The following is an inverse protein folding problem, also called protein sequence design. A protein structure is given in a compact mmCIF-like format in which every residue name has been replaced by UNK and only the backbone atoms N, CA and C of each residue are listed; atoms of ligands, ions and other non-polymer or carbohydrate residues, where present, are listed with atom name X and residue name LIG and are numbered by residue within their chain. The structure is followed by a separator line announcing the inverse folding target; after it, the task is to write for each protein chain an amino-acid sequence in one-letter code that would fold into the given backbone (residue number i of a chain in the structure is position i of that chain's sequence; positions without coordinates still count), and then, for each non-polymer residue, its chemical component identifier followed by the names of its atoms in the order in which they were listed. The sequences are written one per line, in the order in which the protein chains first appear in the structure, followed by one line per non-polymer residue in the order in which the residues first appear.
data_IF_173125910433
#
_entry.id   IF_173125910433
#
_cell.length_a   1.000
_cell.length_b   1.000
_cell.length_c   1.000
_cell.angle_alpha   90.00
_cell.angle_beta   90.00
_cell.angle_gamma   90.00
#
_symmetry.space_group_name_H-M   'P 1'
#
loop_
_entity.id
_entity.type
_entity.pdbx_description
1 polymer ?
#
# COMPACT_ATOMS: atom_id res chain seq x y z
N UNK A 1 71.72 9.93 -0.01
CA UNK A 1 70.76 9.44 0.40
C UNK A 1 69.71 9.77 -0.57
N UNK A 2 69.24 8.97 -1.47
CA UNK A 2 68.09 9.29 -2.87
C UNK A 2 67.25 8.09 -1.96
N UNK A 3 66.31 8.67 -1.09
CA UNK A 3 64.63 7.59 -1.15
C UNK A 3 63.84 8.05 -2.56
N UNK A 4 64.14 6.41 -2.52
CA UNK A 4 63.01 6.15 -3.77
C UNK A 4 61.53 6.42 -3.48
N UNK A 5 60.79 7.48 -4.21
CA UNK A 5 59.28 7.56 -3.45
C UNK A 5 58.92 5.93 -3.98
N UNK A 6 57.97 5.32 -3.07
CA UNK A 6 57.01 3.77 -2.99
C UNK A 6 56.13 4.13 -3.90
N UNK A 7 56.17 3.86 -5.31
CA UNK A 7 55.65 3.92 -6.22
C UNK A 7 53.79 3.18 -5.90
N UNK A 8 54.66 1.98 -5.43
CA UNK A 8 53.48 0.95 -4.99
C UNK A 8 52.20 1.06 -4.16
N UNK A 9 53.06 2.07 -3.38
CA UNK A 9 51.78 2.40 -2.05
C UNK A 9 50.73 3.54 -2.64
N UNK A 10 51.29 4.62 -3.52
CA UNK A 10 50.79 5.51 -4.59
C UNK A 10 49.61 4.91 -5.19
N UNK A 11 50.14 3.58 -6.01
CA UNK A 11 49.04 2.87 -6.56
C UNK A 11 47.79 1.78 -6.30
N UNK A 12 48.33 2.04 -4.99
CA UNK A 12 47.12 1.01 -4.20
C UNK A 12 46.19 2.27 -3.50
N UNK A 13 46.76 3.16 -3.10
CA UNK A 13 45.76 4.34 -2.52
C UNK A 13 45.22 4.94 -4.03
N UNK A 14 45.45 4.87 -5.41
CA UNK A 14 44.61 5.55 -6.11
C UNK A 14 43.74 4.41 -6.82
N UNK A 15 43.80 3.00 -6.82
CA UNK A 15 42.93 1.88 -7.02
C UNK A 15 41.77 1.69 -6.21
N UNK A 16 42.42 1.85 -4.88
CA UNK A 16 41.16 2.18 -3.48
C UNK A 16 40.51 3.23 -3.37
N UNK A 17 40.90 4.76 -3.86
CA UNK A 17 39.92 5.26 -4.24
C UNK A 17 38.82 5.62 -5.26
N UNK A 18 39.15 4.95 -6.38
CA UNK A 18 38.87 4.60 -7.49
C UNK A 18 37.55 3.86 -7.03
N UNK A 19 38.01 2.80 -6.39
CA UNK A 19 36.63 1.68 -5.70
C UNK A 19 35.73 2.40 -5.00
N UNK A 20 36.28 3.02 -4.37
CA UNK A 20 35.41 3.75 -3.43
C UNK A 20 34.84 4.61 -3.72
N UNK A 21 35.03 5.47 -5.19
CA UNK A 21 34.21 6.38 -5.68
C UNK A 21 33.13 5.56 -6.86
N UNK A 22 33.19 4.24 -7.10
CA UNK A 22 32.73 4.05 -7.84
C UNK A 22 31.63 2.87 -6.86
N UNK A 23 32.32 2.79 -5.94
CA UNK A 23 30.72 2.20 -4.74
C UNK A 23 29.80 3.32 -4.46
N UNK A 24 30.44 4.44 -4.22
CA UNK A 24 30.00 6.24 -3.76
C UNK A 24 28.78 6.46 -5.05
N UNK A 25 29.09 5.98 -6.31
CA UNK A 25 28.53 6.25 -7.66
C UNK A 25 27.49 4.80 -8.19
N UNK A 26 27.86 3.96 -7.60
CA UNK A 26 26.76 2.76 -7.34
C UNK A 26 25.51 2.85 -6.59
N UNK A 27 25.79 3.72 -5.13
CA UNK A 27 24.68 3.42 -4.36
C UNK A 27 23.97 4.53 -4.33
N UNK A 28 24.20 6.12 -5.27
CA UNK A 28 24.14 7.40 -5.37
C UNK A 28 22.96 6.71 -6.80
N UNK A 29 23.13 5.97 -7.54
CA UNK A 29 22.64 5.73 -8.33
C UNK A 29 21.12 4.43 -8.43
N UNK A 30 21.25 3.74 -6.73
CA UNK A 30 20.84 3.16 -6.79
C UNK A 30 19.81 4.22 -6.18
N UNK A 31 20.01 4.74 -5.22
CA UNK A 31 18.99 5.74 -4.21
C UNK A 31 18.39 6.78 -5.24
N UNK A 32 19.08 7.21 -6.55
CA UNK A 32 18.08 8.03 -7.54
C UNK A 32 17.24 7.42 -7.83
N UNK A 33 16.77 5.94 -8.00
CA UNK A 33 16.17 5.30 -8.70
C UNK A 33 15.65 4.11 -7.58
N UNK A 34 15.57 4.37 -6.38
CA UNK A 34 15.30 3.43 -5.25
C UNK A 34 14.79 4.97 -4.32
N UNK A 35 14.51 5.88 -4.75
CA UNK A 35 13.80 7.50 -3.66
C UNK A 35 13.91 6.98 -2.58
N UNK A 36 14.29 8.16 -1.31
CA UNK A 36 14.72 7.74 0.17
C UNK A 36 13.92 6.43 0.54
N UNK A 37 14.61 5.47 1.41
CA UNK A 37 13.88 4.49 2.16
C UNK A 37 13.08 5.41 3.53
N UNK A 38 12.16 4.88 3.17
CA UNK A 38 10.89 4.82 4.60
C UNK A 38 11.07 5.95 5.63
N UNK A 39 9.56 7.17 5.02
CA UNK A 39 9.30 7.37 5.74
C UNK A 39 8.11 6.53 6.78
N UNK A 40 8.18 6.37 8.35
CA UNK A 40 7.75 5.21 8.75
C UNK A 40 6.37 5.31 8.23
N UNK A 41 6.49 3.66 8.07
CA UNK A 41 5.13 2.69 7.97
C UNK A 41 4.74 2.52 9.19
N UNK A 42 3.41 2.65 9.61
CA UNK A 42 2.76 2.46 10.49
C UNK A 42 3.68 1.01 11.59
N UNK A 43 4.04 1.22 12.92
CA UNK A 43 4.83 0.16 14.02
C UNK A 43 3.67 -1.01 13.60
N UNK A 44 4.11 -2.16 13.26
CA UNK A 44 3.41 -3.54 12.96
C UNK A 44 2.69 -3.94 11.49
N UNK A 45 3.63 -3.30 10.62
CA UNK A 45 2.95 -3.44 9.20
C UNK A 45 4.58 -4.06 8.62
N UNK A 46 4.29 -4.99 7.98
CA UNK A 46 5.72 -5.81 7.96
C UNK A 46 6.20 -5.27 6.52
N UNK A 47 7.18 -4.83 6.22
CA UNK A 47 8.08 -4.22 5.25
C UNK A 47 7.93 -5.40 4.05
N UNK A 48 7.53 -6.54 4.49
CA UNK A 48 7.86 -7.51 3.23
C UNK A 48 6.47 -8.68 3.46
N UNK A 49 5.11 -8.08 2.46
CA UNK A 49 4.04 -8.63 3.00
C UNK A 49 3.86 -9.97 2.41
N UNK A 50 5.12 -10.47 1.61
CA UNK A 50 4.83 -11.58 1.03
C UNK A 50 5.22 -13.05 2.16
N UNK A 51 6.07 -12.32 3.34
CA UNK A 51 6.29 -13.58 4.67
C UNK A 51 4.80 -13.52 4.95
N UNK A 52 3.62 -13.16 5.23
CA UNK A 52 2.16 -13.47 5.69
C UNK A 52 1.06 -13.84 4.49
N UNK A 53 1.99 -14.48 3.36
CA UNK A 53 1.16 -14.79 2.52
C UNK A 53 0.49 -16.63 3.06
N UNK A 54 0.76 -16.92 3.62
CA UNK A 54 0.17 -18.18 4.44
C UNK A 54 -0.98 -17.56 5.39
N UNK A 55 -1.41 -16.34 5.60
CA UNK A 55 -2.56 -15.40 6.62
C UNK A 55 -3.52 -15.54 5.11
N UNK A 56 -3.67 -15.43 3.60
CA UNK A 56 -4.91 -16.20 2.72
C UNK A 56 -5.10 -17.15 2.59
N UNK A 57 -6.12 -16.91 2.56
CA UNK A 57 -7.55 -18.22 2.80
C UNK A 57 -7.72 -18.09 1.64
N UNK A 58 -8.11 -19.35 0.71
CA UNK A 58 -7.97 -19.57 -0.48
C UNK A 58 -9.49 -19.20 -0.67
N UNK A 59 -9.78 -19.48 -2.10
CA UNK A 59 -11.42 -19.36 -2.37
C UNK A 59 -12.02 -20.62 -2.05
N UNK A 60 -13.39 -20.47 -1.15
CA UNK A 60 -14.41 -21.43 -0.95
C UNK A 60 -14.19 -22.29 1.03
N UNK A 61 -12.52 -21.33 1.39
CA UNK A 61 -12.24 -22.16 2.58
C UNK A 61 -13.22 -20.85 3.00
N UNK A 62 -13.19 -21.48 4.57
CA UNK A 62 -13.66 -20.78 5.78
C UNK A 62 -12.89 -20.10 6.32
N UNK A 63 -13.28 -19.10 6.57
CA UNK A 63 -12.49 -17.57 7.31
C UNK A 63 -13.15 -17.50 8.47
N UNK A 64 -11.98 -17.50 9.65
CA UNK A 64 -12.37 -17.02 10.93
C UNK A 64 -12.65 -15.86 11.19
N UNK A 65 -14.10 -15.45 11.34
CA UNK A 65 -14.86 -14.15 11.70
C UNK A 65 -14.67 -13.79 13.33
N UNK A 66 -14.31 -12.42 13.52
CA UNK A 66 -13.86 -11.71 14.49
C UNK A 66 -14.90 -12.40 15.71
N UNK A 67 -14.34 -11.64 16.73
CA UNK A 67 -15.34 -11.62 18.05
C UNK A 67 -14.94 -10.52 18.62
N UNK A 68 -15.75 -9.74 20.04
CA UNK A 68 -15.02 -8.92 20.80
C UNK A 68 -14.01 -8.90 21.28
N UNK A 69 -12.69 -8.36 21.16
CA UNK A 69 -13.45 -6.78 20.95
C UNK A 69 -12.80 -6.30 19.60
N UNK A 70 -12.81 -7.03 18.56
CA UNK A 70 -12.74 -6.81 17.17
C UNK A 70 -14.06 -6.19 16.35
N UNK A 71 -14.05 -5.67 15.56
CA UNK A 71 -15.17 -4.79 14.83
C UNK A 71 -16.09 -6.65 14.06
N UNK A 72 -17.21 -6.51 14.54
CA UNK A 72 -18.27 -7.62 13.77
C UNK A 72 -18.39 -7.45 12.33
N UNK A 73 -18.14 -8.16 11.67
CA UNK A 73 -18.90 -8.33 10.16
C UNK A 73 -20.06 -8.75 10.03
N UNK A 74 -21.45 -7.76 10.96
CA UNK A 74 -22.41 -8.27 10.75
C UNK A 74 -23.12 -8.08 9.47
N UNK A 75 -22.57 -7.23 8.49
CA UNK A 75 -23.07 -6.72 6.84
C UNK A 75 -21.89 -5.86 6.08
N UNK A 76 -22.03 -6.29 4.74
CA UNK A 76 -20.70 -5.94 3.98
C UNK A 76 -20.59 -4.66 3.94
N UNK A 77 -19.15 -3.84 4.02
CA UNK A 77 -18.79 -2.68 4.31
C UNK A 77 -18.00 -2.44 2.99
N UNK A 78 -17.92 -1.53 2.70
CA UNK A 78 -17.06 -0.38 1.92
C UNK A 78 -16.23 0.82 2.43
N UNK A 79 -15.05 0.98 1.84
CA UNK A 79 -14.10 1.52 2.29
C UNK A 79 -13.74 2.61 1.05
N UNK A 80 -13.43 3.59 1.28
CA UNK A 80 -12.41 4.47 0.21
C UNK A 80 -12.03 5.28 0.98
N UNK A 81 -10.66 5.39 0.22
CA UNK A 81 -9.14 6.42 0.92
C UNK A 81 -8.32 6.87 -0.34
N UNK A 82 -7.85 7.76 0.31
CA UNK A 82 -6.07 8.29 -0.84
C UNK A 82 -5.53 7.21 -0.68
N UNK A 83 -4.46 7.17 -0.77
CA UNK A 83 -3.28 6.66 -1.55
C UNK A 83 -2.25 7.61 -1.45
N UNK A 84 -1.00 7.45 -0.48
CA UNK A 84 -0.37 8.85 -0.75
C UNK A 84 1.63 7.59 -0.82
N UNK A 85 2.40 8.62 -1.03
CA UNK A 85 3.73 8.20 -1.10
C UNK A 85 4.95 9.53 -0.69
N UNK A 86 5.80 9.60 0.14
CA UNK A 86 6.43 10.63 0.52
C UNK A 86 5.12 11.82 0.69
N UNK A 87 4.28 12.19 1.40
CA UNK A 87 3.00 12.78 1.41
C UNK A 87 2.25 13.40 0.39
N UNK A 88 3.10 13.05 -1.27
CA UNK A 88 2.24 13.26 -2.13
C UNK A 88 1.22 11.73 -2.69
N UNK A 89 0.01 12.37 -3.30
CA UNK A 89 -1.10 11.23 -3.44
C UNK A 89 -1.04 10.68 -4.72
N UNK A 90 -1.19 9.44 -4.47
CA UNK A 90 -1.08 8.87 -5.51
C UNK A 90 -2.55 7.76 -5.60
N UNK A 91 -3.17 8.64 -5.67
CA UNK A 91 -4.93 7.87 -5.93
C UNK A 91 -5.46 7.56 -5.00
N UNK A 92 -6.63 6.90 -4.90
CA UNK A 92 -7.45 6.24 -4.61
C UNK A 92 -7.92 4.74 -4.35
N UNK A 93 -7.98 4.06 -3.18
CA UNK A 93 -8.32 2.86 -3.21
C UNK A 93 -9.41 2.71 -2.38
N UNK A 94 -10.10 1.17 -2.98
CA UNK A 94 -11.82 1.16 -2.55
C UNK A 94 -11.47 -0.56 -1.88
N UNK A 95 -12.18 -0.71 -0.54
CA UNK A 95 -11.76 -1.61 0.16
C UNK A 95 -13.36 -2.09 0.39
N UNK A 96 -13.37 -3.40 -0.11
CA UNK A 96 -14.28 -3.68 0.38
C UNK A 96 -14.31 -5.14 1.11
N UNK A 97 -15.69 -5.22 2.09
CA UNK A 97 -14.94 -6.58 3.10
C UNK A 97 -16.31 -6.56 3.37
N UNK A 98 -16.38 -8.33 3.05
CA UNK A 98 -17.92 -8.86 2.70
C UNK A 98 -18.01 -9.37 4.49
N UNK A 99 -19.48 -9.94 4.59
CA UNK A 99 -20.10 -10.68 5.96
C UNK A 99 -19.03 -11.90 6.47
N UNK A 100 -18.74 -12.54 5.49
CA UNK A 100 -17.82 -13.75 5.58
C UNK A 100 -16.40 -13.33 6.08
N UNK A 101 -16.00 -12.03 5.90
CA UNK A 101 -14.50 -12.00 6.12
C UNK A 101 -13.74 -11.53 4.79
N UNK A 102 -14.16 -12.05 3.55
CA UNK A 102 -13.52 -12.31 2.31
C UNK A 102 -13.00 -10.17 2.36
N UNK A 103 -12.21 -10.17 1.94
CA UNK A 103 -11.80 -8.40 1.54
C UNK A 103 -11.37 -8.61 -0.39
N UNK A 104 -11.97 -7.69 -0.73
CA UNK A 104 -11.64 -7.18 -2.14
C UNK A 104 -11.03 -5.62 -2.42
N UNK A 105 -10.17 -5.57 -3.07
CA UNK A 105 -9.54 -4.18 -2.78
C UNK A 105 -9.45 -3.56 -4.70
N UNK A 106 -9.65 -2.22 -5.14
CA UNK A 106 -9.50 -1.68 -6.27
C UNK A 106 -8.75 -0.62 -5.74
N UNK A 107 -7.44 -0.49 -6.54
CA UNK A 107 -6.22 0.77 -6.21
C UNK A 107 -6.44 0.96 -7.74
N UNK A 108 -6.90 2.58 -7.72
CA UNK A 108 -6.12 3.36 -9.30
C UNK A 108 -5.90 4.40 -8.87
N UNK A 109 -4.73 4.94 -9.55
CA UNK A 109 -3.66 6.09 -9.68
C UNK A 109 -3.59 6.88 -10.98
N UNK A 110 -3.27 7.75 -11.16
CA UNK A 110 -3.01 9.12 -12.33
C UNK A 110 -1.93 9.49 -11.45
N UNK A 111 -0.66 10.27 -11.91
CA UNK A 111 -0.04 11.15 -11.05
C UNK A 111 1.54 11.53 -12.36
N UNK A 112 1.94 12.24 -12.38
CA UNK A 112 2.85 12.83 -12.67
C UNK A 112 4.31 12.90 -11.88
N UNK A 113 5.41 12.83 -12.31
CA UNK A 113 6.52 13.13 -11.85
C UNK A 113 7.66 13.56 -13.20
N UNK A 114 7.38 15.17 -13.49
CA UNK A 114 8.27 15.00 -14.95
C UNK A 114 9.56 14.34 -15.02
N UNK A 115 9.59 13.97 -16.14
CA UNK A 115 9.39 14.37 -17.49
C UNK A 115 8.09 13.17 -17.94
N UNK A 116 8.02 12.01 -16.70
CA UNK A 116 7.08 10.54 -16.63
C UNK A 116 5.62 11.11 -16.13
N UNK A 117 4.83 10.09 -16.93
CA UNK A 117 3.07 10.00 -16.30
C UNK A 117 3.23 8.83 -16.17
N UNK A 118 2.13 8.67 -14.90
CA UNK A 118 2.01 7.10 -14.15
C UNK A 118 0.42 6.68 -14.17
N UNK A 119 0.10 5.67 -14.75
CA UNK A 119 -1.15 5.21 -14.47
C UNK A 119 -1.16 3.70 -13.93
N UNK A 120 -1.76 3.94 -12.62
CA UNK A 120 -2.06 2.48 -12.25
C UNK A 120 -3.26 2.30 -11.82
N UNK A 121 -3.71 0.90 -11.78
CA UNK A 121 -4.49 -0.27 -11.24
C UNK A 121 -4.16 -1.30 -10.98
N UNK A 122 -4.67 -1.70 -9.54
CA UNK A 122 -4.32 -3.22 -8.90
C UNK A 122 -5.86 -3.77 -8.34
N UNK A 123 -5.96 -4.74 -9.16
CA UNK A 123 -6.95 -5.72 -8.45
C UNK A 123 -6.73 -6.57 -7.56
N UNK A 124 -7.19 -6.47 -6.43
CA UNK A 124 -6.82 -7.47 -4.95
C UNK A 124 -8.14 -8.54 -4.28
N UNK A 125 -7.43 -9.38 -4.04
CA UNK A 125 -8.22 -9.92 -3.15
C UNK A 125 -7.83 -10.59 -2.20
N UNK A 126 -8.36 -11.34 -0.97
CA UNK A 126 -7.74 -11.82 0.28
C UNK A 126 -8.66 -12.13 1.33
N UNK A 127 -8.42 -11.70 2.43
CA UNK A 127 -9.27 -11.67 3.79
C UNK A 127 -8.69 -11.02 5.13
N UNK A 128 -9.30 -10.97 5.65
CA UNK A 128 -9.33 -10.71 7.41
C UNK A 128 -8.55 -11.82 7.98
N UNK A 129 -7.56 -11.42 9.22
CA UNK A 129 -7.19 -12.72 10.05
C UNK A 129 -7.24 -11.72 11.25
N UNK A 130 -7.49 -12.78 12.31
CA UNK A 130 -8.52 -12.58 13.22
C UNK A 130 -7.21 -12.72 14.48
N UNK A 131 -6.04 -13.23 14.33
CA UNK A 131 -4.89 -13.48 15.35
C UNK A 131 -3.62 -12.54 15.50
N UNK A 132 -3.50 -11.58 14.33
CA UNK A 132 -2.48 -10.24 13.97
C UNK A 132 -3.89 -9.42 14.81
N UNK A 133 -2.19 -8.73 15.54
CA UNK A 133 -2.50 -7.89 16.82
C UNK A 133 -2.28 -6.58 16.38
N UNK A 134 -2.65 -5.12 16.72
CA UNK A 134 -1.96 -4.12 16.03
C UNK A 134 -1.22 -3.77 17.52
N UNK A 135 -0.09 -3.02 17.21
CA UNK A 135 0.92 -2.64 17.90
C UNK A 135 1.29 -1.02 17.27
N UNK A 136 1.26 -0.61 18.59
CA UNK A 136 1.60 1.40 18.49
C UNK A 136 2.49 1.80 19.99
N UNK A 137 2.57 2.73 19.67
CA UNK A 137 3.66 3.79 20.51
C UNK A 137 2.68 3.46 21.86
N UNK A 138 1.72 2.89 22.55
CA UNK A 138 0.78 3.01 23.56
C UNK A 138 0.85 1.09 23.40
N UNK A 139 1.30 0.37 22.87
CA UNK A 139 1.44 -0.95 23.25
C UNK A 139 0.07 -1.67 22.05
N UNK A 140 -0.15 -2.81 22.80
CA UNK A 140 -1.26 -3.52 21.33
C UNK A 140 -2.55 -3.41 21.56
N UNK A 141 -3.17 -2.73 21.02
CA UNK A 141 -4.57 -2.59 20.39
C UNK A 141 -5.29 -3.62 19.87
N UNK A 142 -6.09 -4.21 20.83
CA UNK A 142 -6.61 -5.94 20.15
C UNK A 142 -8.27 -5.55 19.68
N UNK A 143 -8.28 -4.04 19.31
CA UNK A 143 -9.88 -3.89 18.92
C UNK A 143 -9.54 -3.65 17.35
N UNK A 144 -8.27 -3.74 16.63
CA UNK A 144 -8.22 -3.64 15.49
C UNK A 144 -8.35 -4.80 14.80
N UNK A 145 -8.76 -4.54 13.33
CA UNK A 145 -9.01 -6.19 12.35
C UNK A 145 -7.98 -5.95 11.42
N UNK A 146 -7.19 -6.63 11.08
CA UNK A 146 -6.15 -7.41 10.00
C UNK A 146 -6.97 -7.49 8.91
N UNK A 147 -6.62 -6.92 7.79
CA UNK A 147 -7.02 -7.06 6.54
C UNK A 147 -5.49 -7.05 5.90
N UNK A 148 -5.60 -8.49 4.97
CA UNK A 148 -4.38 -8.81 3.84
C UNK A 148 -5.14 -9.31 2.22
N UNK A 149 -4.75 -8.06 1.17
CA UNK A 149 -5.41 -8.98 0.11
C UNK A 149 -4.09 -8.91 -1.03
N UNK A 150 -4.15 -9.42 -1.72
CA UNK A 150 -2.69 -9.39 -3.08
C UNK A 150 -3.36 -9.72 -4.25
N UNK A 151 -3.00 -9.25 -4.89
CA UNK A 151 -3.02 -9.31 -6.76
C UNK A 151 -2.70 -8.83 -8.07
N UNK A 152 -2.56 -8.85 -9.04
CA UNK A 152 -1.68 -8.25 -10.40
C UNK A 152 -1.90 -6.91 -9.56
N UNK A 153 -0.64 -5.76 -10.22
CA UNK A 153 -0.97 -4.60 -10.83
C UNK A 153 -0.36 -4.43 -12.40
N UNK A 154 -0.49 -3.11 -12.86
CA UNK A 154 -0.70 -3.07 -13.83
C UNK A 154 -0.11 -1.47 -14.00
N UNK A 155 1.17 -1.28 -13.92
CA UNK A 155 1.97 0.32 -14.25
C UNK A 155 2.01 0.76 -15.87
N UNK A 156 1.36 1.16 -16.27
CA UNK A 156 1.41 2.65 -17.40
C UNK A 156 2.36 3.80 -17.19
N UNK A 157 3.58 3.93 -18.05
CA UNK A 157 4.72 4.88 -17.39
C UNK A 157 4.82 5.50 -19.14
N UNK A 158 4.31 6.47 -19.38
CA UNK A 158 4.71 7.55 -20.58
C UNK A 158 5.59 8.89 -20.35
N UNK A 159 6.51 8.70 -20.95
CA UNK A 159 7.63 9.29 -20.96
C UNK A 159 8.14 9.83 -22.62
N UNK A 160 8.23 10.96 -22.51
CA UNK A 160 8.40 11.87 -24.34
C UNK A 160 9.74 11.50 -25.13
N UNK A 161 10.85 10.92 -23.91
CA UNK A 161 11.63 10.51 -24.60
C UNK A 161 11.78 8.65 -24.96
N UNK A 162 11.46 7.80 -24.55
CA UNK A 162 11.07 6.95 -24.69
C UNK A 162 9.99 6.16 -24.97
N UNK A 163 9.05 6.57 -25.10
CA UNK A 163 7.45 6.83 -25.33
C UNK A 163 6.48 5.99 -24.27
N UNK A 164 6.15 4.47 -24.36
CA UNK A 164 5.06 4.24 -23.34
C UNK A 164 5.83 2.95 -22.99
N UNK A 165 5.98 2.22 -21.77
CA UNK A 165 6.19 1.49 -20.91
C UNK A 165 5.12 1.09 -20.51
N UNK A 166 5.08 -0.57 -20.00
CA UNK A 166 4.59 -1.08 -19.14
C UNK A 166 5.27 -1.91 -18.64
N UNK A 167 4.38 -2.09 -17.16
CA UNK A 167 5.30 -2.92 -16.03
C UNK A 167 3.86 -3.58 -15.04
N UNK A 168 4.10 -4.94 -15.00
CA UNK A 168 3.09 -5.97 -14.37
C UNK A 168 4.28 -6.49 -13.69
N UNK A 169 3.15 -6.63 -12.14
CA UNK A 169 4.04 -6.74 -10.94
C UNK A 169 2.55 -7.85 -10.03
N UNK A 170 3.25 -7.88 -8.85
CA UNK A 170 1.92 -8.03 -7.53
C UNK A 170 2.00 -6.87 -6.58
N UNK A 171 0.70 -6.75 -6.45
CA UNK A 171 0.03 -6.05 -5.29
C UNK A 171 -0.24 -6.59 -4.24
N UNK A 172 -0.26 -6.37 -2.95
CA UNK A 172 -0.12 -6.30 -1.50
C UNK A 172 -1.06 -5.17 -0.89
N UNK A 173 -1.97 -5.40 -0.29
CA UNK A 173 -2.85 -4.55 0.28
C UNK A 173 -2.75 -4.87 1.98
N UNK A 174 -1.90 -4.27 3.07
CA UNK A 174 -2.53 -4.91 4.53
C UNK A 174 -2.86 -3.33 5.20
N UNK A 175 -2.97 -3.92 6.04
CA UNK A 175 -3.79 -2.79 7.39
C UNK A 175 -4.66 -3.20 8.33
N UNK A 176 -5.11 -2.65 9.35
CA UNK A 176 -5.75 -2.61 10.91
C UNK A 176 -7.19 -1.25 10.13
N UNK A 177 -8.27 -2.25 10.62
CA UNK A 177 -9.80 -1.94 10.24
C UNK A 177 -10.07 -1.77 12.19
N UNK A 178 -10.50 -0.33 12.55
CA UNK A 178 -10.79 0.52 13.57
C UNK A 178 -12.00 0.10 14.05
N UNK A 179 -12.63 -0.06 14.87
CA UNK A 179 -13.76 -0.27 15.18
C UNK A 179 -14.69 1.10 14.80
N UNK A 180 -14.40 2.47 14.69
CA UNK A 180 -15.02 3.54 14.35
C UNK A 180 -14.73 3.49 12.60
N UNK A 181 -14.99 2.64 11.97
CA UNK A 181 -14.75 2.14 10.43
C UNK A 181 -13.83 3.00 9.65
N UNK A 182 -12.99 3.11 10.34
CA UNK A 182 -11.64 3.63 9.84
C UNK A 182 -10.83 2.56 9.20
N UNK A 183 -9.74 2.53 8.20
CA UNK A 183 -8.67 1.69 7.80
C UNK A 183 -7.57 2.32 7.64
N UNK A 184 -6.10 1.82 7.94
CA UNK A 184 -5.33 2.48 8.12
C UNK A 184 -4.33 1.30 7.51
N UNK A 185 -3.10 1.68 6.40
CA UNK A 185 -2.43 0.91 6.07
C UNK A 185 -1.50 0.75 4.84
N UNK A 186 -0.72 -0.04 4.57
CA UNK A 186 -0.14 0.28 3.31
C UNK A 186 -0.70 -0.77 2.28
N UNK A 187 -0.10 0.16 0.87
CA UNK A 187 -0.66 -0.90 -0.46
C UNK A 187 1.63 -0.77 -0.99
N UNK A 188 1.82 -2.26 -1.46
CA UNK A 188 3.06 -2.48 -1.56
C UNK A 188 2.95 -3.58 -3.18
N UNK A 189 3.69 -2.62 -3.37
CA UNK A 189 4.04 -3.61 -5.44
C UNK A 189 5.67 -3.68 -5.12
N UNK A 190 5.53 -5.26 -6.02
CA UNK A 190 6.76 -5.66 -6.19
C UNK A 190 6.72 -6.44 -7.19
N UNK A 191 7.93 -6.43 -8.43
CA UNK A 191 7.51 -7.77 -9.15
C UNK A 191 8.34 -9.05 -8.57
N UNK A 192 9.58 -8.77 -8.41
CA UNK A 192 10.37 -10.38 -7.81
C UNK A 192 10.42 -10.68 -6.47
N UNK A 193 9.81 -9.95 -5.36
CA UNK A 193 10.00 -9.67 -4.24
C UNK A 193 11.03 -9.37 -3.50
N UNK A 194 12.10 -9.38 -4.38
CA UNK A 194 13.59 -8.72 -4.01
C UNK A 194 13.71 -7.09 -3.71
N UNK A 195 12.51 -6.32 -4.31
CA UNK A 195 12.21 -4.71 -3.99
C UNK A 195 10.62 -4.81 -4.18
N UNK A 196 10.94 -3.69 -3.40
CA UNK A 196 9.22 -3.04 -3.38
C UNK A 196 8.86 -1.58 -3.12
N UNK A 197 8.09 -1.26 -3.64
CA UNK A 197 7.58 0.24 -3.03
C UNK A 197 6.24 0.31 -2.37
N UNK A 198 6.31 1.05 -1.55
CA UNK A 198 5.42 1.25 -0.29
C UNK A 198 4.70 2.39 -0.50
N UNK A 199 2.99 2.40 -0.37
CA UNK A 199 2.15 3.42 -0.10
C UNK A 199 1.51 3.81 0.81
N UNK A 200 1.06 4.62 1.40
CA UNK A 200 0.32 4.58 2.51
C UNK A 200 -0.90 4.97 1.99
N UNK A 201 -2.17 4.02 3.25
CA UNK A 201 -3.69 4.73 3.07
C UNK A 201 -4.17 4.76 4.08
N UNK A 202 -5.32 5.63 3.80
CA UNK A 202 -6.27 5.70 4.87
C UNK A 202 -7.55 6.13 4.48
N UNK A 203 -8.79 4.83 4.46
CA UNK A 203 -10.08 4.54 3.91
C UNK A 203 -10.74 4.84 4.80
N UNK A 204 -12.43 4.93 4.67
CA UNK A 204 -12.83 5.39 5.58
C UNK A 204 -14.21 4.88 4.92
N UNK A 205 -15.03 4.67 6.37
CA UNK A 205 -16.94 3.93 5.37
C UNK A 205 -17.45 4.74 4.90
N UNK A 206 -18.15 4.00 3.79
CA UNK A 206 -18.85 4.65 3.23
C UNK A 206 -20.39 5.23 3.71
N UNK A 207 -20.70 5.65 4.76
CA UNK A 207 -21.87 5.61 5.23
C UNK A 207 -23.14 5.75 4.09
N UNK A 208 -24.13 4.94 3.62
CA UNK A 208 -24.95 4.84 2.67
C UNK A 208 -26.03 5.72 3.82
N UNK A 209 -26.07 7.03 2.94
CA UNK A 209 -27.15 7.95 3.12
C UNK A 209 -27.88 7.01 2.73
N UNK A 210 -29.20 7.00 3.87
CA UNK A 210 -30.34 6.06 3.82
C UNK A 210 -31.02 7.49 2.97
N UNK A 211 -31.42 7.84 1.72
CA UNK A 211 -32.00 8.67 1.02
C UNK A 211 -33.86 8.82 2.05
N UNK A 212 -33.53 9.56 3.16
CA UNK A 212 -35.19 9.89 4.05
C UNK A 212 -35.81 10.46 2.14
N UNK A 213 -36.60 9.33 1.83
CA UNK A 213 -38.05 9.76 0.72
C UNK A 213 -38.88 10.38 1.29
N UNK A 214 -38.73 12.13 1.96
CA UNK A 214 -40.00 12.39 2.03
C UNK A 214 -41.00 12.25 1.08
N UNK A 215 -42.08 11.44 1.05
CA UNK A 215 -43.38 11.57 0.57
C UNK A 215 -43.99 12.62 0.57
N UNK A 216 -44.36 13.48 -0.69
CA UNK A 216 -44.76 14.01 -0.78
C UNK A 216 -46.43 14.48 0.02
N UNK A 217 -46.46 15.04 0.86
CA UNK A 217 -47.97 15.54 1.71
C UNK A 217 -48.94 15.86 0.17
N UNK A 218 -50.46 15.20 0.23
CA UNK A 218 -50.98 15.47 -0.72
C UNK A 218 -51.66 16.60 0.10
N UNK A 219 -51.49 18.02 -1.26
CA UNK A 219 -52.64 19.07 -0.51
C UNK A 219 -53.92 18.22 -1.49
N UNK A 220 -55.16 17.91 -0.99
CA UNK A 220 -56.09 17.97 -1.14
C UNK A 220 -56.96 19.73 -0.89
N UNK A 221 -57.62 20.13 -2.01
CA UNK A 221 -58.30 20.88 -1.84
C UNK A 221 -58.52 21.86 -2.42
N UNK A 222 -59.47 22.10 -4.08
CA UNK A 222 -60.00 23.04 -4.25
C UNK A 222 -61.48 21.98 -4.89
N UNK A 223 -62.24 22.28 -3.93
CA UNK A 223 -63.93 22.44 -4.61
C UNK A 223 -64.47 23.34 -3.55
N UNK A 224 -64.88 25.06 -4.77
CA UNK A 224 -65.78 25.48 -4.92
C UNK A 224 -65.18 26.55 -5.88
#
# INVERSE_FOLDING_TARGET
MIQHPNKRGVVLLVVLMAVAILMLLYMVNIQAILGPSLQTAPQGIEERPWLLEDLLVAEGQPIRLPKAPKPTLNAPLTLTGQVSRNTELRGTVQIAVSSDGRVRADWQAEYSHPPKQYQLTAALSGNIDTQQTYHDANGPDKNRLFLIAKGPYRLLTKDPATGLAEEIGTAWLLGYLSPDGRAEGTLTLTTDRQWAVVYQYTAILLLRRKYCSRKPVGNVDNFL
#
